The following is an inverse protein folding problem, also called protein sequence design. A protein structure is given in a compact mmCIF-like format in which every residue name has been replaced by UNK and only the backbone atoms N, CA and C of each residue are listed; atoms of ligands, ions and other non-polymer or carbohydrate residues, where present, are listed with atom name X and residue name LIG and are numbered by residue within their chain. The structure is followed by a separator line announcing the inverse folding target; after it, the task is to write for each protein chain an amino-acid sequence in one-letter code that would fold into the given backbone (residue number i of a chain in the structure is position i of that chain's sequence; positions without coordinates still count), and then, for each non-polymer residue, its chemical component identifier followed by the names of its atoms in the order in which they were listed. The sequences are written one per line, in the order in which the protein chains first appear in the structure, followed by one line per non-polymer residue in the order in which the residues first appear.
data_IF_050643999167
#
_entry.id   IF_050643999167
#
_cell.length_a   1.000
_cell.length_b   1.000
_cell.length_c   1.000
_cell.angle_alpha   90.00
_cell.angle_beta   90.00
_cell.angle_gamma   90.00
#
_symmetry.space_group_name_H-M   'P 1'
#
loop_
_entity.id
_entity.type
_entity.pdbx_description
1 polymer ?
#
# COMPACT_ATOMS: atom_id res chain seq x y z
N UNK A 1 9.57 15.39 -7.75
CA UNK A 1 9.69 14.19 -6.69
C UNK A 1 8.55 14.89 -5.67
N UNK A 2 8.53 13.76 -4.79
CA UNK A 2 7.07 14.18 -3.93
C UNK A 2 7.86 14.92 -2.18
N UNK A 3 7.10 16.23 -2.06
CA UNK A 3 7.51 16.96 -1.22
C UNK A 3 7.39 16.74 0.57
N UNK A 4 7.72 16.76 1.61
CA UNK A 4 7.72 16.31 2.73
C UNK A 4 6.50 16.77 3.28
N UNK A 5 5.43 17.55 2.99
CA UNK A 5 3.95 17.95 3.43
C UNK A 5 3.00 16.64 3.05
N UNK A 6 3.23 16.53 1.84
CA UNK A 6 2.18 15.25 1.51
C UNK A 6 2.84 14.16 1.89
N UNK A 7 3.76 13.88 2.46
CA UNK A 7 4.47 12.31 3.13
C UNK A 7 4.10 12.41 4.26
N UNK A 8 3.88 13.89 5.21
CA UNK A 8 3.12 13.95 6.37
C UNK A 8 1.89 13.39 6.07
N UNK A 9 1.08 13.72 5.19
CA UNK A 9 -0.34 13.19 4.99
C UNK A 9 -0.50 12.04 4.79
N UNK A 10 0.20 11.36 4.19
CA UNK A 10 0.04 9.93 3.75
C UNK A 10 0.42 8.66 5.49
N UNK A 11 1.61 9.89 6.07
CA UNK A 11 1.48 9.02 7.04
C UNK A 11 0.98 9.26 8.37
N UNK A 12 -0.54 10.67 8.17
CA UNK A 12 -1.17 10.90 9.28
C UNK A 12 -2.26 9.94 9.26
N UNK A 13 -2.38 8.84 7.93
CA UNK A 13 -3.14 8.52 7.66
C UNK A 13 -2.95 7.09 8.98
N UNK A 14 -1.93 6.91 9.91
CA UNK A 14 -1.80 6.25 10.92
C UNK A 14 -1.88 6.09 12.12
N UNK A 15 -2.64 7.37 11.65
CA UNK A 15 -3.38 8.26 13.53
C UNK A 15 -4.60 8.15 13.04
N UNK A 16 -5.36 8.10 11.86
CA UNK A 16 -6.75 8.15 12.04
C UNK A 16 -7.19 6.39 12.73
N UNK A 17 -7.48 6.34 13.28
CA UNK A 17 -8.49 5.52 14.32
C UNK A 17 -10.16 4.88 13.34
N UNK A 18 -9.98 3.59 13.66
CA UNK A 18 -11.40 2.83 12.84
C UNK A 18 -12.29 2.11 14.03
N UNK A 19 -13.05 2.33 13.71
CA UNK A 19 -14.46 1.34 14.72
C UNK A 19 -13.84 1.95 16.34
N UNK A 20 -13.22 3.08 16.43
CA UNK A 20 -13.05 4.04 17.85
C UNK A 20 -14.16 4.04 18.85
N UNK A 21 -15.22 4.28 18.25
CA UNK A 21 -16.67 4.10 18.64
C UNK A 21 -16.99 2.36 19.19
N UNK A 22 -16.32 1.71 18.98
CA UNK A 22 -16.68 0.24 19.51
C UNK A 22 -15.10 -0.06 20.15
N UNK A 23 -15.43 -1.09 21.39
CA UNK A 23 -14.15 -2.20 21.44
C UNK A 23 -13.97 -2.73 21.08
N UNK A 24 -12.54 -2.62 20.66
CA UNK A 24 -11.82 -3.65 19.53
C UNK A 24 -10.47 -4.39 20.02
N UNK A 25 -10.05 -5.68 20.10
CA UNK A 25 -8.60 -6.28 20.67
C UNK A 25 -7.73 -5.57 20.08
N UNK A 26 -7.31 -4.79 19.24
CA UNK A 26 -6.69 -4.30 18.15
C UNK A 26 -6.58 -2.84 17.80
N UNK A 27 -5.88 -2.09 18.00
CA UNK A 27 -5.87 -0.85 16.91
C UNK A 27 -5.69 -1.29 15.55
N UNK A 28 -7.20 -0.40 14.88
CA UNK A 28 -7.20 -0.40 13.31
C UNK A 28 -7.27 1.29 12.78
N UNK A 29 -6.56 1.28 11.62
CA UNK A 29 -5.75 2.40 11.19
C UNK A 29 -6.48 2.89 9.95
N UNK A 30 -6.86 3.97 9.54
CA UNK A 30 -6.92 4.09 8.11
C UNK A 30 -5.99 3.66 7.26
N UNK A 31 -4.44 4.08 7.47
CA UNK A 31 -3.38 3.31 6.53
C UNK A 31 -3.77 1.83 6.00
N UNK A 32 -4.13 0.93 7.47
CA UNK A 32 -4.21 -0.74 7.02
C UNK A 32 -5.55 -1.07 6.34
N UNK A 33 -6.07 -0.17 6.07
CA UNK A 33 -7.61 -0.58 5.91
C UNK A 33 -7.30 0.18 4.10
N UNK A 34 -6.38 0.89 3.94
CA UNK A 34 -6.37 1.74 2.93
C UNK A 34 -5.26 0.52 1.61
N UNK A 35 -3.89 0.46 2.49
CA UNK A 35 -3.75 -1.20 2.08
C UNK A 35 -4.23 -2.34 2.12
N UNK A 36 -5.10 -2.88 2.08
CA UNK A 36 -5.64 -3.61 2.52
C UNK A 36 -6.68 -3.59 1.50
N UNK A 37 -7.24 -2.37 1.25
CA UNK A 37 -8.15 -1.77 0.02
C UNK A 37 -7.39 -2.13 -1.47
N UNK A 38 -5.96 -1.79 -1.34
CA UNK A 38 -5.64 -1.94 -2.93
C UNK A 38 -5.03 -3.35 -3.06
N UNK A 39 -4.68 -4.18 -1.97
CA UNK A 39 -4.73 -5.22 -2.13
C UNK A 39 -5.49 -6.10 -2.58
N UNK A 40 -7.27 -6.41 -1.90
CA UNK A 40 -8.25 -6.89 -2.91
C UNK A 40 -8.56 -6.46 -3.89
N UNK A 41 -8.34 -4.73 -4.22
CA UNK A 41 -8.87 -4.19 -5.52
C UNK A 41 -8.11 -5.20 -6.78
N UNK A 42 -6.44 -4.80 -6.50
CA UNK A 42 -5.61 -6.12 -7.90
C UNK A 42 -6.20 -7.29 -7.84
N UNK A 43 -6.74 -8.10 -6.89
CA UNK A 43 -7.43 -9.37 -7.30
C UNK A 43 -8.67 -9.39 -7.95
N UNK A 44 -9.26 -8.57 -7.34
CA UNK A 44 -10.47 -7.80 -8.13
C UNK A 44 -10.46 -7.99 -9.56
N UNK A 45 -9.55 -6.77 -9.77
CA UNK A 45 -9.75 -6.40 -11.12
C UNK A 45 -9.01 -7.86 -12.11
N UNK A 46 -7.85 -8.54 -11.40
CA UNK A 46 -7.09 -9.35 -12.05
C UNK A 46 -8.22 -10.86 -12.06
N UNK A 47 -8.90 -11.14 -11.41
CA UNK A 47 -10.12 -11.76 -11.66
C UNK A 47 -11.57 -11.87 -12.50
N UNK A 48 -11.43 -10.39 -12.40
CA UNK A 48 -12.85 -9.83 -13.57
C UNK A 48 -12.60 -10.10 -15.05
N UNK A 49 -12.51 -11.19 -15.31
CA UNK A 49 -11.63 -11.42 -17.11
C UNK A 49 -12.51 -10.48 -18.03
N UNK A 50 -13.96 -10.67 -17.59
CA UNK A 50 -14.73 -9.88 -18.74
C UNK A 50 -14.57 -8.49 -18.86
N UNK A 51 -13.62 -8.07 -18.22
CA UNK A 51 -13.47 -6.33 -18.02
C UNK A 51 -12.30 -6.04 -18.42
N UNK A 52 -11.79 -5.40 -19.24
CA UNK A 52 -10.48 -5.03 -19.69
C UNK A 52 -10.48 -3.67 -18.23
N UNK A 53 -9.97 -3.63 -17.24
CA UNK A 53 -10.03 -2.82 -15.98
C UNK A 53 -8.02 -2.14 -16.11
N UNK A 54 -8.04 -0.83 -16.37
CA UNK A 54 -6.78 -0.46 -16.68
C UNK A 54 -6.39 -0.27 -15.33
N UNK A 55 -5.43 -1.03 -15.08
CA UNK A 55 -4.69 -0.96 -14.31
C UNK A 55 -4.06 -0.08 -13.21
N UNK A 56 -3.45 1.16 -14.25
CA UNK A 56 -2.77 2.45 -14.15
C UNK A 56 -4.08 3.60 -13.23
N UNK A 57 -5.02 3.12 -13.78
CA UNK A 57 -6.13 4.03 -13.30
C UNK A 57 -6.88 3.66 -12.21
N UNK A 58 -6.64 2.32 -11.85
CA UNK A 58 -6.89 1.89 -10.52
C UNK A 58 -6.16 2.05 -9.58
N UNK A 59 -4.82 1.90 -9.90
CA UNK A 59 -3.99 2.84 -8.83
C UNK A 59 -4.15 4.46 -8.40
N UNK A 60 -4.22 5.00 -9.89
CA UNK A 60 -4.36 6.37 -9.88
C UNK A 60 -5.84 7.00 -8.76
N UNK A 61 -7.09 6.56 -9.56
CA UNK A 61 -8.12 6.27 -8.40
C UNK A 61 -8.08 5.86 -7.00
N UNK A 62 -7.29 4.72 -6.83
CA UNK A 62 -7.19 4.57 -5.51
C UNK A 62 -6.50 5.80 -4.97
N UNK A 63 -5.41 5.81 -4.91
CA UNK A 63 -4.12 7.09 -4.48
C UNK A 63 -5.42 8.51 -4.01
N UNK A 64 -6.14 8.57 -5.00
CA UNK A 64 -7.31 9.87 -5.30
C UNK A 64 -8.26 9.67 -4.33
N UNK A 65 -9.02 8.72 -4.18
CA UNK A 65 -9.58 8.38 -2.88
C UNK A 65 -9.14 8.44 -1.68
N UNK A 66 -7.80 7.80 -1.34
CA UNK A 66 -7.03 7.74 -0.35
C UNK A 66 -6.83 9.36 0.36
N UNK A 67 -6.30 9.94 -0.78
CA UNK A 67 -6.17 11.01 -0.67
C UNK A 67 -7.08 12.36 0.84
N UNK A 68 -8.20 11.94 -0.60
CA UNK A 68 -9.64 12.40 -0.21
C UNK A 68 -10.15 12.17 1.07
N UNK A 69 -9.69 10.93 1.69
CA UNK A 69 -10.04 10.37 3.03
C UNK A 69 -9.28 10.78 4.06
N UNK A 70 -7.89 11.31 4.27
CA UNK A 70 -6.84 12.27 4.74
C UNK A 70 -7.04 13.24 5.10
N UNK A 71 -7.54 14.05 4.10
CA UNK A 71 -7.94 15.39 3.98
C UNK A 71 -9.37 15.34 4.86
N UNK A 72 -10.64 14.87 5.02
CA UNK A 72 -12.38 14.80 5.47
C UNK A 72 -12.06 13.67 6.47
N UNK A 73 -10.78 13.81 7.87
CA UNK A 73 -10.70 13.21 8.59
C UNK A 73 -11.82 13.35 9.61
N UNK A 74 -12.00 12.36 10.52
CA UNK A 74 -12.86 12.51 11.83
C UNK A 74 -14.92 12.32 11.63
N UNK A 75 -15.09 12.10 10.62
CA UNK A 75 -16.13 12.04 9.78
C UNK A 75 -16.34 10.68 9.87
N UNK A 76 -17.57 10.04 10.38
CA UNK A 76 -18.29 8.84 10.09
C UNK A 76 -18.50 8.48 8.85
N UNK A 77 -18.15 7.30 7.95
CA UNK A 77 -18.50 7.29 6.37
C UNK A 77 -20.03 7.49 6.19
N UNK A 78 -20.76 6.72 7.22
CA UNK A 78 -22.68 7.51 6.94
C UNK A 78 -23.02 8.81 6.76
N UNK A 79 -21.87 10.17 7.69
CA UNK A 79 -22.56 11.21 7.74
C UNK A 79 -21.71 11.57 6.34
N UNK A 80 -20.70 11.10 6.12
CA UNK A 80 -19.76 11.70 5.09
C UNK A 80 -20.25 12.02 3.94
N UNK A 81 -21.16 10.29 3.77
CA UNK A 81 -21.74 9.90 2.52
C UNK A 81 -23.19 10.87 2.44
N UNK A 82 -24.04 11.08 3.47
CA UNK A 82 -25.00 12.22 3.70
C UNK A 82 -24.40 13.75 3.33
N UNK A 83 -23.33 14.10 4.16
CA UNK A 83 -22.56 15.68 3.81
C UNK A 83 -22.42 16.02 2.36
N UNK A 84 -21.90 14.19 1.41
CA UNK A 84 -21.51 14.68 -0.10
C UNK A 84 -22.87 14.61 -1.07
N UNK A 85 -23.67 14.08 -0.68
CA UNK A 85 -25.45 14.53 -1.03
C UNK A 85 -25.64 15.56 -1.47
N UNK A 86 -25.03 16.41 -0.07
CA UNK A 86 -25.69 17.89 0.06
C UNK A 86 -24.61 18.73 -0.29
N UNK A 87 -23.42 18.48 -0.19
CA UNK A 87 -22.53 19.32 0.11
C UNK A 87 -21.19 19.14 -0.84
N UNK A 88 -21.46 18.51 -1.99
CA UNK A 88 -20.24 17.74 -2.54
C UNK A 88 -18.87 18.71 -3.12
N UNK A 89 -19.95 19.63 -4.26
CA UNK A 89 -18.85 20.77 -4.66
C UNK A 89 -18.32 21.37 -2.97
N UNK A 90 -18.68 22.17 -2.62
CA UNK A 90 -18.29 23.00 -1.26
C UNK A 90 -17.28 22.04 -0.54
N UNK A 91 -17.45 20.89 -0.60
CA UNK A 91 -16.23 19.35 0.31
C UNK A 91 -15.47 19.40 -0.99
N UNK A 92 -15.96 19.02 -2.19
CA UNK A 92 -14.56 18.77 -3.13
C UNK A 92 -13.59 20.10 -3.37
N UNK A 93 -14.00 21.03 -3.65
CA UNK A 93 -13.19 22.40 -3.60
C UNK A 93 -12.27 22.63 -2.38
N UNK A 94 -12.89 22.56 -1.11
CA UNK A 94 -11.88 22.08 0.17
C UNK A 94 -11.12 21.59 0.33
N UNK A 95 -11.01 20.36 -0.14
CA UNK A 95 -9.83 19.30 0.11
C UNK A 95 -9.37 19.29 -1.40
N UNK A 96 -9.72 19.90 -2.44
CA UNK A 96 -9.08 20.74 -3.23
C UNK A 96 -7.83 21.69 -2.87
N UNK A 97 -8.16 22.48 -1.94
CA UNK A 97 -7.39 23.88 -1.62
C UNK A 97 -6.46 23.38 -0.68
N UNK A 98 -6.83 22.09 0.11
CA UNK A 98 -5.46 21.93 1.34
C UNK A 98 -4.61 21.20 0.72
N UNK A 99 -4.63 20.37 -0.51
CA UNK A 99 -3.64 19.63 -1.06
C UNK A 99 -3.38 20.48 -1.94
N UNK A 100 -3.66 21.67 -2.63
CA UNK A 100 -2.97 22.64 -3.82
C UNK A 100 -1.83 22.34 -3.89
N UNK A 101 -0.92 23.19 -2.24
CA UNK A 101 0.25 23.22 -2.26
C UNK A 101 1.39 21.86 -2.36
N UNK A 102 0.61 20.87 -2.13
CA UNK A 102 1.41 19.57 -2.23
C UNK A 102 1.39 18.43 -2.61
N UNK A 103 0.15 19.04 -3.76
CA UNK A 103 0.49 18.39 -5.19
C UNK A 103 0.98 19.07 -6.68
N UNK A 104 0.87 20.79 -6.56
CA UNK A 104 0.87 21.43 -7.38
C UNK A 104 2.61 20.75 -8.63
N UNK A 105 3.53 20.72 -8.09
CA UNK A 105 4.88 20.35 -8.14
C UNK A 105 4.70 19.05 -8.78
N UNK A 106 3.96 18.37 -8.90
CA UNK A 106 3.96 17.01 -9.48
C UNK A 106 3.51 17.24 -10.92
N UNK A 107 4.46 16.36 -12.13
CA UNK A 107 4.25 16.06 -13.22
C UNK A 107 3.75 18.16 -13.51
N UNK A 108 4.16 19.21 -13.20
CA UNK A 108 4.13 20.67 -13.50
C UNK A 108 2.99 20.85 -13.15
N UNK A 109 1.92 19.83 -12.08
CA UNK A 109 0.28 20.41 -11.82
C UNK A 109 -0.59 19.19 -12.93
N UNK A 110 0.19 18.62 -13.89
CA UNK A 110 -0.75 17.27 -14.59
C UNK A 110 -1.40 16.62 -13.57
N UNK A 111 -0.63 16.61 -12.59
CA UNK A 111 -1.33 15.01 -11.49
C UNK A 111 -2.52 15.76 -10.31
N UNK A 112 -2.29 17.26 -10.23
CA UNK A 112 -3.42 17.98 -9.59
C UNK A 112 -4.50 17.98 -10.58
N UNK A 113 -4.40 18.76 -11.42
CA UNK A 113 -5.32 18.24 -12.51
C UNK A 113 -6.01 17.13 -12.94
N UNK A 114 -5.57 16.00 -13.30
CA UNK A 114 -6.03 14.75 -12.95
C UNK A 114 -6.83 14.59 -11.64
N UNK A 115 -6.27 14.75 -10.54
CA UNK A 115 -7.06 14.62 -9.24
C UNK A 115 -8.52 15.56 -9.13
N UNK A 116 -8.50 17.00 -9.25
CA UNK A 116 -9.16 17.60 -9.97
C UNK A 116 -10.33 17.04 -10.33
N UNK A 117 -9.98 16.52 -11.58
CA UNK A 117 -11.22 15.98 -12.63
C UNK A 117 -11.50 14.92 -12.14
N UNK A 118 -11.10 14.16 -11.61
CA UNK A 118 -11.48 12.90 -10.36
C UNK A 118 -12.19 12.99 -9.77
N UNK A 119 -12.24 14.06 -8.68
CA UNK A 119 -13.24 14.76 -7.34
C UNK A 119 -14.61 15.21 -7.98
N UNK A 120 -14.54 15.99 -9.54
CA UNK A 120 -15.36 17.05 -9.67
C UNK A 120 -15.77 16.02 -10.87
N UNK A 121 -15.59 15.07 -11.72
CA UNK A 121 -16.24 13.94 -12.63
C UNK A 121 -16.67 12.32 -11.80
N UNK A 122 -17.82 12.13 -11.49
CA UNK A 122 -17.91 10.88 -11.14
C UNK A 122 -17.76 9.95 -12.12
N UNK A 123 -17.90 10.15 -13.54
CA UNK A 123 -17.78 9.17 -14.85
C UNK A 123 -16.16 8.97 -15.43
N UNK A 124 -15.26 9.15 -14.78
CA UNK A 124 -14.02 9.34 -14.78
C UNK A 124 -13.82 8.14 -13.90
N UNK A 125 -12.89 7.07 -14.76
CA UNK A 125 -12.24 6.03 -13.72
C UNK A 125 -13.82 5.05 -13.74
N UNK A 126 -14.38 4.91 -14.11
CA UNK A 126 -16.36 4.45 -13.59
C UNK A 126 -16.22 2.75 -13.06
N UNK A 127 -15.36 1.86 -14.00
CA UNK A 127 -15.20 0.86 -13.29
C UNK A 127 -14.50 0.21 -12.35
N UNK A 128 -13.37 1.25 -12.54
CA UNK A 128 -12.39 1.26 -10.85
C UNK A 128 -12.33 1.48 -10.07
N UNK A 129 -13.70 2.89 -9.94
CA UNK A 129 -14.36 3.07 -8.96
C UNK A 129 -14.80 2.04 -7.87
N UNK A 130 -15.79 1.11 -9.01
CA UNK A 130 -16.78 0.14 -8.66
C UNK A 130 -16.28 -1.25 -7.87
N UNK A 131 -14.68 -1.04 -8.52
CA UNK A 131 -13.94 -2.23 -7.83
C UNK A 131 -13.28 -1.92 -6.37
N UNK A 132 -12.76 -0.12 -6.75
CA UNK A 132 -12.35 0.61 -5.29
C UNK A 132 -13.81 0.13 -4.15
N UNK A 133 -14.15 0.70 -4.58
CA UNK A 133 -15.30 0.41 -3.35
C UNK A 133 -15.65 -0.92 -3.53
N UNK A 134 -15.87 -1.78 -3.97
CA UNK A 134 -16.14 -3.29 -3.89
C UNK A 134 -15.25 -3.72 -2.51
N UNK A 135 -14.15 -3.28 -3.11
CA UNK A 135 -12.17 -4.03 -2.34
C UNK A 135 -12.69 -3.09 -0.63
N UNK A 136 -12.80 -1.46 -0.86
CA UNK A 136 -13.51 -1.11 0.27
C UNK A 136 -14.56 -1.65 1.00
N UNK A 137 -15.15 -1.75 1.07
CA UNK A 137 -16.30 -2.95 1.98
C UNK A 137 -16.08 -4.18 2.10
N UNK A 138 -15.26 -4.98 1.38
CA UNK A 138 -14.13 -6.08 1.82
C UNK A 138 -13.14 -5.98 2.87
N UNK A 139 -12.69 -5.09 2.85
CA UNK A 139 -11.57 -4.27 4.03
C UNK A 139 -12.34 -3.99 5.22
N UNK A 140 -13.27 -3.57 4.83
CA UNK A 140 -14.55 -2.97 5.83
C UNK A 140 -15.25 -4.08 7.14
N UNK A 141 -15.66 -5.54 5.96
CA UNK A 141 -16.20 -6.32 6.54
C UNK A 141 -14.90 -7.01 7.37
N UNK A 142 -13.82 -7.08 6.92
CA UNK A 142 -12.84 -7.84 7.85
C UNK A 142 -12.70 -7.14 8.96
N UNK A 143 -12.10 -6.15 9.03
CA UNK A 143 -12.39 -5.54 10.18
C UNK A 143 -13.48 -5.25 11.05
N UNK A 144 -14.29 -5.01 10.67
CA UNK A 144 -15.64 -5.23 11.63
C UNK A 144 -16.02 -7.00 12.07
N UNK A 145 -15.46 -7.97 11.58
CA UNK A 145 -14.98 -9.16 11.89
C UNK A 145 -14.50 -9.37 13.33
N UNK A 146 -13.72 -8.77 13.30
CA UNK A 146 -12.80 -8.25 14.40
C UNK A 146 -13.56 -7.62 15.28
N UNK A 147 -14.23 -6.36 15.45
CA UNK A 147 -15.22 -6.00 15.63
C UNK A 147 -16.18 -6.67 16.48
N UNK A 148 -16.71 -7.09 15.64
CA UNK A 148 -18.05 -7.96 16.26
C UNK A 148 -17.73 -9.01 17.47
N UNK A 149 -16.81 -9.93 17.15
CA UNK A 149 -16.25 -10.66 18.61
C UNK A 149 -16.27 -9.78 19.51
N UNK A 150 -16.05 -8.72 19.87
CA UNK A 150 -15.66 -8.04 21.24
C UNK A 150 -16.63 -7.10 21.41
N UNK A 151 -17.67 -7.03 20.20
CA UNK A 151 -18.84 -6.42 20.14
C UNK A 151 -20.31 -6.78 21.10
N UNK A 152 -20.41 -8.17 21.01
CA UNK A 152 -21.48 -9.12 20.89
C UNK A 152 -22.54 -8.61 22.42
N UNK A 153 -21.59 -8.28 22.92
CA UNK A 153 -22.64 -7.54 24.17
C UNK A 153 -23.49 -6.25 24.04
N UNK A 154 -23.01 -5.43 22.65
CA UNK A 154 -23.65 -3.92 22.56
C UNK A 154 -24.95 -4.45 21.85
N UNK A 155 -26.23 -3.60 22.43
CA UNK A 155 -27.47 -3.69 22.02
C UNK A 155 -26.93 -2.87 20.57
N UNK A 156 -27.60 -3.75 19.27
CA UNK A 156 -27.69 -3.49 17.69
C UNK A 156 -26.66 -3.80 17.54
N UNK A 157 -25.73 -4.82 17.73
CA UNK A 157 -24.24 -5.00 16.90
C UNK A 157 -24.81 -6.07 15.52
N UNK A 158 -26.03 -6.78 15.88
CA UNK A 158 -26.04 -7.67 14.74
C UNK A 158 -26.90 -6.66 13.20
N UNK A 159 -27.69 -5.61 13.82
CA UNK A 159 -27.68 -4.51 12.51
C UNK A 159 -26.78 -3.79 12.15
N UNK A 160 -25.80 -3.35 12.62
CA UNK A 160 -24.11 -3.69 12.41
C UNK A 160 -23.78 -4.58 11.06
N UNK A 161 -23.74 -5.89 11.76
CA UNK A 161 -23.41 -6.54 10.54
C UNK A 161 -23.96 -7.10 9.50
N UNK A 162 -25.59 -6.64 9.90
CA UNK A 162 -26.10 -6.96 8.48
C UNK A 162 -26.15 -5.24 7.77
N UNK A 163 -26.07 -4.33 7.75
CA UNK A 163 -25.99 -3.29 7.40
C UNK A 163 -24.35 -3.26 6.78
N UNK A 164 -23.25 -3.96 6.90
CA UNK A 164 -22.03 -4.48 6.38
C UNK A 164 -21.91 -5.10 5.73
N UNK A 165 -23.25 -6.45 5.72
CA UNK A 165 -23.50 -7.76 4.40
C UNK A 165 -23.94 -6.76 3.32
N UNK A 166 -25.04 -6.15 3.32
CA UNK A 166 -26.07 -5.58 2.72
C UNK A 166 -25.08 -4.84 1.89
N UNK A 167 -24.12 -3.82 2.13
CA UNK A 167 -23.07 -3.14 1.38
C UNK A 167 -22.59 -4.21 0.59
N UNK A 168 -21.76 -5.63 0.55
CA UNK A 168 -21.39 -6.29 -0.14
C UNK A 168 -21.98 -6.98 -1.19
N UNK A 169 -23.45 -7.15 -1.37
CA UNK A 169 -24.44 -7.56 -1.88
C UNK A 169 -24.43 -6.82 -3.23
N UNK A 170 -24.98 -5.38 -3.26
CA UNK A 170 -23.93 -4.06 -4.32
C UNK A 170 -23.19 -4.59 -5.27
N UNK A 171 -22.35 -5.36 -4.87
CA UNK A 171 -20.80 -5.56 -5.76
C UNK A 171 -20.84 -7.43 -5.94
N UNK A 172 -21.58 -8.25 -5.73
CA UNK A 172 -21.79 -9.36 -6.14
C UNK A 172 -22.00 -9.98 -7.60
N UNK A 173 -21.86 -8.34 -8.43
CA UNK A 173 -22.05 -8.89 -9.73
C UNK A 173 -20.38 -9.31 -10.17
N UNK A 174 -19.38 -8.88 -9.14
CA UNK A 174 -18.00 -9.73 -9.28
C UNK A 174 -17.87 -10.48 -8.85
N UNK A 175 -17.27 -11.21 -9.54
CA UNK A 175 -17.45 -13.08 -9.62
C UNK A 175 -16.08 -13.00 -8.19
N UNK A 176 -15.34 -12.21 -8.11
CA UNK A 176 -14.51 -12.41 -7.38
C UNK A 176 -15.06 -11.92 -5.97
N UNK A 177 -15.62 -11.04 -5.87
CA UNK A 177 -16.47 -10.90 -4.34
C UNK A 177 -16.93 -11.95 -4.00
N UNK A 178 -17.81 -12.34 -4.62
CA UNK A 178 -19.02 -13.45 -4.33
C UNK A 178 -17.88 -14.99 -3.73
N UNK A 179 -17.16 -15.20 -4.20
CA UNK A 179 -16.22 -16.24 -4.52
C UNK A 179 -15.07 -15.86 -2.92
N UNK A 180 -14.87 -14.27 -2.63
CA UNK A 180 -14.16 -14.02 -0.97
C UNK A 180 -15.29 -13.86 0.02
N UNK A 181 -16.81 -13.49 -0.43
CA UNK A 181 -17.91 -13.64 0.45
C UNK A 181 -18.64 -15.09 0.84
N UNK A 182 -18.16 -15.93 0.26
CA UNK A 182 -18.53 -17.36 0.59
C UNK A 182 -16.82 -18.42 0.77
N UNK A 183 -16.29 -17.47 1.35
CA UNK A 183 -15.21 -18.08 1.87
C UNK A 183 -14.27 -18.98 1.27
N UNK A 184 -14.54 -18.57 -0.24
CA UNK A 184 -13.74 -19.90 -1.08
C UNK A 184 -11.80 -19.21 -1.50
N UNK A 185 -10.99 -20.13 -1.74
CA UNK A 185 -9.55 -20.04 -1.81
C UNK A 185 -8.83 -19.00 -1.60
N UNK A 186 -9.43 -17.89 -2.61
CA UNK A 186 -9.25 -16.40 -2.76
C UNK A 186 -9.36 -15.62 -1.00
N UNK A 187 -10.14 -15.94 -0.50
CA UNK A 187 -10.70 -15.47 0.82
C UNK A 187 -9.28 -15.52 1.93
N UNK A 188 -8.43 -16.80 1.65
CA UNK A 188 -7.53 -16.64 2.88
C UNK A 188 -6.28 -16.03 2.31
N UNK A 189 -5.99 -15.56 1.48
CA UNK A 189 -5.24 -14.52 0.62
C UNK A 189 -6.08 -13.37 0.90
N UNK A 190 -7.13 -12.36 0.88
CA UNK A 190 -7.53 -11.55 1.57
C UNK A 190 -7.39 -11.68 3.06
N UNK A 191 -7.36 -12.67 3.78
CA UNK A 191 -7.19 -12.79 5.35
C UNK A 191 -5.67 -12.78 5.45
N UNK A 192 -4.71 -13.63 4.85
CA UNK A 192 -3.27 -12.85 5.21
C UNK A 192 -2.96 -11.41 4.81
N UNK A 193 -3.47 -10.90 4.21
CA UNK A 193 -3.09 -9.74 3.69
C UNK A 193 -3.83 -8.59 4.92
N UNK A 194 -5.03 -9.04 5.59
CA UNK A 194 -5.75 -8.76 6.47
C UNK A 194 -4.91 -9.12 8.16
N UNK A 195 -3.96 -9.87 8.23
CA UNK A 195 -2.72 -10.31 9.44
C UNK A 195 -2.14 -9.41 9.43
N UNK A 196 -0.92 -9.02 8.45
CA UNK A 196 -0.12 -8.05 8.48
C UNK A 196 -0.08 -6.80 9.11
N UNK A 197 -1.66 -6.18 9.20
CA UNK A 197 -1.73 -5.07 10.31
C UNK A 197 -1.02 -5.62 11.58
N UNK A 198 -1.32 -6.61 12.42
CA UNK A 198 -1.25 -7.39 13.69
C UNK A 198 0.49 -6.95 13.92
N UNK A 199 1.36 -6.75 12.64
CA UNK A 199 2.73 -6.89 12.59
C UNK A 199 3.17 -5.52 12.53
N UNK A 200 3.48 -4.97 13.58
CA UNK A 200 3.98 -3.82 13.89
C UNK A 200 5.36 -3.85 13.93
N UNK A 201 5.60 -2.40 13.10
CA UNK A 201 7.38 -2.33 12.85
C UNK A 201 7.78 -1.66 14.10
N UNK A 202 9.67 -1.74 13.90
CA UNK A 202 10.14 -0.75 15.13
C UNK A 202 9.65 -1.83 16.56
N UNK A 203 9.38 -3.21 16.11
CA UNK A 203 8.96 -3.84 17.45
C UNK A 203 9.75 -3.79 18.97
N UNK A 204 11.12 -3.04 18.55
CA UNK A 204 11.98 -2.89 20.02
C UNK A 204 11.93 -1.59 20.66
N UNK A 205 10.93 -0.79 19.96
CA UNK A 205 11.12 0.46 19.98
C UNK A 205 9.66 0.99 20.03
N UNK A 206 8.62 2.04 21.41
CA UNK A 206 7.74 2.59 20.80
C UNK A 206 7.91 3.50 19.81
N UNK A 207 7.44 3.98 18.71
CA UNK A 207 6.59 4.79 18.07
C UNK A 207 5.29 5.51 17.40
N UNK A 208 5.55 6.98 17.59
CA UNK A 208 4.51 7.85 17.26
C UNK A 208 4.02 7.93 15.29
N UNK A 209 3.27 8.04 14.99
CA UNK A 209 2.53 7.25 15.09
C UNK A 209 2.72 5.92 15.10
N UNK A 210 1.78 4.80 15.33
CA UNK A 210 2.61 3.41 15.23
C UNK A 210 1.96 3.12 13.60
N UNK A 211 2.91 2.11 13.02
CA UNK A 211 2.81 1.17 11.77
C UNK A 211 2.78 -0.32 11.72
N UNK A 212 2.18 -0.36 11.40
CA UNK A 212 1.88 -1.90 10.96
C UNK A 212 2.91 -2.51 9.95
N UNK A 213 3.37 -3.36 9.13
CA UNK A 213 3.97 -4.13 7.93
C UNK A 213 2.83 -3.81 7.28
N UNK A 214 1.79 -3.85 7.37
CA UNK A 214 0.02 -3.96 6.06
C UNK A 214 0.25 -2.55 5.20
N UNK A 215 0.47 -1.65 6.69
CA UNK A 215 0.24 -0.25 6.44
C UNK A 215 1.79 0.86 5.64
N UNK A 216 2.51 0.06 6.08
CA UNK A 216 4.28 0.40 5.18
C UNK A 216 3.80 0.04 3.48
N UNK A 217 3.35 -1.22 3.71
CA UNK A 217 3.70 -1.88 2.02
C UNK A 217 3.24 -0.64 1.28
N UNK A 218 1.99 -0.40 1.72
CA UNK A 218 1.43 0.48 0.88
C UNK A 218 1.89 2.07 0.31
N UNK A 219 2.74 2.77 2.05
CA UNK A 219 3.51 3.85 1.55
C UNK A 219 4.54 3.52 0.53
N UNK A 220 5.52 2.11 0.68
CA UNK A 220 6.10 1.77 -0.32
C UNK A 220 6.00 1.56 -1.62
N UNK A 221 4.74 1.62 -1.87
CA UNK A 221 4.04 1.19 -2.86
C UNK A 221 3.62 2.69 -3.59
N UNK A 222 3.21 3.14 -2.54
CA UNK A 222 2.72 4.86 -3.20
C UNK A 222 3.85 5.89 -3.13
N UNK A 223 5.37 5.63 -2.62
CA UNK A 223 6.58 6.25 -2.89
C UNK A 223 7.06 5.59 -4.35
N UNK A 224 6.63 4.60 -4.61
CA UNK A 224 7.08 3.65 -6.02
C UNK A 224 6.10 4.56 -7.14
N UNK A 225 4.37 4.59 -6.50
CA UNK A 225 4.59 5.38 -7.69
C UNK A 225 4.76 6.53 -8.13
N UNK A 226 5.11 7.49 -7.35
CA UNK A 226 5.30 8.96 -7.72
C UNK A 226 7.20 9.00 -8.22
N UNK A 227 7.78 7.95 -7.66
CA UNK A 227 8.67 7.40 -8.23
C UNK A 227 8.75 7.47 -9.83
N UNK A 228 7.95 6.45 -9.88
CA UNK A 228 7.03 5.76 -11.07
C UNK A 228 6.91 7.11 -12.35
N UNK A 229 6.32 8.22 -11.69
CA UNK A 229 6.06 9.39 -12.58
C UNK A 229 7.45 9.93 -12.78
N UNK A 230 8.10 10.32 -11.57
CA UNK A 230 9.39 11.06 -11.77
C UNK A 230 10.65 10.68 -12.50
N UNK A 231 10.46 9.04 -12.93
CA UNK A 231 11.33 8.14 -13.60
C UNK A 231 10.43 8.44 -15.29
N UNK A 232 9.66 9.08 -15.93
CA UNK A 232 8.78 8.76 -16.66
C UNK A 232 8.34 7.36 -17.40
N UNK A 233 8.36 6.54 -16.26
CA UNK A 233 7.96 5.07 -16.86
C UNK A 233 6.91 4.80 -17.32
N UNK A 234 6.66 3.81 -18.39
CA UNK A 234 5.73 3.32 -19.27
C UNK A 234 4.58 2.81 -18.21
N UNK A 235 3.25 3.19 -18.73
CA UNK A 235 2.27 2.53 -17.64
C UNK A 235 2.70 1.42 -16.58
N UNK A 236 2.90 0.23 -18.03
CA UNK A 236 3.30 -1.05 -17.43
C UNK A 236 4.47 -1.22 -16.41
N UNK A 237 5.53 -0.56 -16.76
CA UNK A 237 6.40 -0.56 -15.64
C UNK A 237 5.99 0.25 -14.32
N UNK A 238 5.04 1.16 -14.57
CA UNK A 238 4.63 2.29 -13.54
C UNK A 238 4.09 1.07 -12.37
N UNK A 239 2.82 -0.03 -13.15
CA UNK A 239 1.99 -0.54 -12.51
C UNK A 239 2.49 -1.67 -11.59
N UNK A 240 3.53 -2.14 -12.56
CA UNK A 240 4.34 -3.49 -11.44
C UNK A 240 5.28 -3.34 -10.85
N UNK A 241 5.61 -1.64 -10.79
CA UNK A 241 6.62 -1.22 -9.77
C UNK A 241 5.87 -1.17 -8.25
N UNK A 242 4.60 -0.24 -8.48
CA UNK A 242 3.34 0.12 -7.63
C UNK A 242 3.12 -1.30 -6.81
N UNK A 243 2.53 -2.80 -7.38
CA UNK A 243 2.53 -3.75 -6.99
C UNK A 243 3.68 -4.86 -6.58
N UNK A 244 4.47 -4.54 -6.89
CA UNK A 244 5.86 -4.94 -6.81
C UNK A 244 6.23 -4.76 -5.31
N UNK A 245 6.49 -3.45 -4.96
CA UNK A 245 6.19 -2.51 -3.78
C UNK A 245 5.27 -3.02 -2.60
N UNK A 246 3.77 -3.09 -3.24
CA UNK A 246 2.85 -3.46 -2.60
C UNK A 246 2.72 -4.37 -1.85
N UNK A 247 3.70 -5.43 -2.75
CA UNK A 247 3.61 -7.34 -1.84
C UNK A 247 4.91 -7.41 -1.52
N UNK A 248 6.09 -6.29 -1.54
CA UNK A 248 7.29 -7.04 -1.25
C UNK A 248 7.04 -7.48 0.21
N UNK A 249 6.87 -7.24 1.38
CA UNK A 249 6.29 -7.74 2.41
C UNK A 249 5.18 -8.60 3.06
N UNK A 250 4.65 -9.01 1.69
CA UNK A 250 3.37 -9.67 1.99
C UNK A 250 3.96 -11.34 2.33
N UNK A 251 5.05 -12.27 1.76
CA UNK A 251 4.69 -13.51 2.48
C UNK A 251 5.75 -13.05 4.27
N UNK A 252 5.69 -12.02 4.42
CA UNK A 252 6.09 -11.74 6.29
C UNK A 252 4.53 -12.15 7.15
N UNK A 253 3.01 -12.03 6.38
CA UNK A 253 1.82 -12.61 6.88
C UNK A 253 2.15 -14.22 7.26
N UNK A 254 3.71 -15.17 6.92
CA UNK A 254 3.64 -16.14 7.55
C UNK A 254 4.43 -16.29 8.07
N UNK A 255 5.91 -15.73 8.04
CA UNK A 255 7.05 -15.95 8.44
C UNK A 255 7.71 -14.99 9.37
N UNK A 256 6.23 -13.67 9.66
CA UNK A 256 6.91 -12.64 10.61
C UNK A 256 8.09 -11.73 10.02
N UNK A 257 7.73 -10.77 10.30
CA UNK A 257 8.97 -9.61 10.30
C UNK A 257 10.50 -9.89 10.96
N UNK A 258 11.38 -10.57 10.27
CA UNK A 258 12.53 -10.80 10.93
C UNK A 258 13.42 -9.62 10.40
N UNK A 259 14.09 -8.85 11.33
CA UNK A 259 14.58 -7.55 11.72
C UNK A 259 15.89 -7.49 10.91
N UNK A 260 16.38 -6.38 10.42
CA UNK A 260 17.62 -6.73 9.48
C UNK A 260 18.69 -7.02 10.11
N UNK A 261 19.13 -6.81 11.27
CA UNK A 261 19.98 -7.12 12.30
C UNK A 261 20.29 -8.00 12.29
N UNK A 262 19.19 -9.13 12.17
CA UNK A 262 19.52 -10.61 12.85
C UNK A 262 19.17 -11.07 11.36
N UNK A 263 18.76 -10.91 10.25
CA UNK A 263 18.98 -11.65 9.21
C UNK A 263 20.22 -11.69 8.61
N UNK A 264 21.64 -10.65 9.24
CA UNK A 264 22.53 -10.80 8.57
C UNK A 264 23.54 -11.00 9.89
N UNK A 265 23.25 -11.53 11.08
CA UNK A 265 23.96 -11.89 12.08
C UNK A 265 24.39 -12.89 11.86
N UNK A 266 24.17 -13.96 10.72
CA UNK A 266 25.16 -15.35 10.90
C UNK A 266 25.29 -15.27 8.92
N UNK A 267 26.46 -15.71 9.01
CA UNK A 267 26.59 -15.81 7.58
C UNK A 267 25.55 -17.04 7.11
N UNK A 268 24.96 -17.16 5.90
CA UNK A 268 24.67 -18.12 5.58
C UNK A 268 22.54 -18.07 6.22
N UNK A 269 22.13 -17.28 7.25
CA UNK A 269 21.14 -17.50 7.49
C UNK A 269 20.34 -16.19 6.89
N UNK A 270 20.70 -15.20 5.66
CA UNK A 270 19.92 -15.30 4.85
C UNK A 270 19.55 -15.90 3.73
N UNK A 271 20.30 -17.00 3.17
CA UNK A 271 19.92 -17.85 2.21
C UNK A 271 18.76 -19.10 3.18
N UNK A 272 18.87 -19.30 4.11
CA UNK A 272 18.01 -20.20 4.83
C UNK A 272 16.76 -19.60 4.86
N UNK A 273 16.47 -18.15 5.19
CA UNK A 273 15.90 -17.37 4.99
C UNK A 273 14.46 -16.92 4.02
N UNK A 274 15.22 -16.94 3.19
CA UNK A 274 15.08 -17.08 1.64
C UNK A 274 14.93 -18.34 1.43
N UNK A 275 15.02 -19.16 1.17
CA UNK A 275 14.41 -21.18 1.19
C UNK A 275 13.50 -21.68 1.88
N UNK A 276 13.56 -20.87 2.87
CA UNK A 276 12.41 -20.62 4.12
C UNK A 276 10.68 -20.18 3.65
N UNK A 277 11.49 -18.78 2.88
CA UNK A 277 9.85 -17.85 2.62
C UNK A 277 9.10 -18.22 1.36
N UNK A 278 10.22 -18.92 0.27
CA UNK A 278 9.73 -19.48 -0.77
C UNK A 278 8.90 -20.88 -0.18
N UNK A 279 9.38 -21.81 0.55
CA UNK A 279 8.47 -22.87 0.69
C UNK A 279 7.48 -22.14 1.13
N UNK A 280 7.38 -21.40 1.95
CA UNK A 280 5.95 -20.75 3.02
C UNK A 280 4.81 -19.96 1.39
N UNK A 281 5.81 -19.43 0.37
CA UNK A 281 5.17 -18.89 -0.77
C UNK A 281 4.56 -20.27 -0.99
N UNK A 282 5.31 -21.29 -2.01
CA UNK A 282 4.62 -22.24 -2.47
C UNK A 282 3.30 -22.89 -1.70
N UNK A 283 3.55 -22.80 -0.23
CA UNK A 283 2.65 -24.33 -0.08
C UNK A 283 1.51 -23.43 0.88
N UNK A 284 1.39 -22.12 1.33
CA UNK A 284 0.57 -21.11 2.03
C UNK A 284 0.08 -20.15 1.09
N UNK A 285 0.70 -19.90 0.26
CA UNK A 285 0.31 -18.78 -0.93
C UNK A 285 -0.70 -18.98 -2.36
N UNK A 286 0.48 -19.44 -3.29
CA UNK A 286 -0.05 -19.84 -4.37
C UNK A 286 -0.80 -20.85 -4.43
N UNK A 287 -1.24 -22.28 -3.54
CA UNK A 287 -2.13 -22.71 -3.71
C UNK A 287 -3.76 -22.46 -3.77
N UNK A 288 -3.97 -21.21 -3.13
CA UNK A 288 -5.14 -20.44 -2.87
C UNK A 288 -5.17 -19.32 -4.10
N UNK A 289 -4.50 -18.94 -4.92
CA UNK A 289 -4.87 -17.83 -6.18
C UNK A 289 -5.50 -18.65 -7.28
N UNK A 290 -5.60 -18.46 -8.34
CA UNK A 290 -6.17 -18.94 -9.03
C UNK A 290 -5.02 -19.07 -10.75
N UNK A 291 -5.28 -19.94 -10.60
CA UNK A 291 -4.59 -20.57 -11.91
C UNK A 291 -3.63 -19.37 -12.37
N UNK A 292 -4.53 -19.04 -13.56
CA UNK A 292 -4.10 -18.10 -14.03
C UNK A 292 -3.00 -16.44 -14.10
N UNK A 293 -2.82 -16.27 -12.21
CA UNK A 293 -2.32 -15.58 -11.64
C UNK A 293 -1.47 -15.53 -10.87
N UNK A 294 -1.05 -17.21 -10.97
CA UNK A 294 0.14 -17.92 -9.97
C UNK A 294 1.63 -16.99 -10.37
N UNK A 295 1.74 -17.06 -12.33
CA UNK A 295 2.71 -16.73 -12.86
C UNK A 295 3.09 -15.10 -12.61
N UNK A 296 2.13 -14.02 -12.40
CA UNK A 296 1.82 -12.69 -12.47
C UNK A 296 2.26 -12.51 -10.88
N UNK A 297 1.63 -12.94 -9.82
CA UNK A 297 2.02 -12.86 -8.33
C UNK A 297 3.29 -13.65 -8.40
N UNK A 298 4.00 -14.63 -8.68
CA UNK A 298 5.10 -15.35 -8.55
C UNK A 298 6.24 -14.08 -9.00
N UNK A 299 6.28 -13.12 -9.65
CA UNK A 299 6.92 -12.35 -10.77
C UNK A 299 6.60 -11.29 -10.14
N UNK A 300 5.68 -10.35 -9.42
CA UNK A 300 5.34 -9.46 -8.25
C UNK A 300 6.31 -9.79 -6.90
N UNK A 301 6.24 -10.89 -6.35
CA UNK A 301 7.30 -11.19 -5.37
C UNK A 301 8.62 -11.59 -5.60
N UNK A 302 8.95 -11.45 -6.70
CA UNK A 302 10.36 -11.47 -7.07
C UNK A 302 10.79 -13.02 -7.26
N UNK A 303 9.94 -14.14 -7.24
CA UNK A 303 10.33 -15.46 -7.53
C UNK A 303 10.69 -15.44 -8.84
N UNK A 304 11.85 -15.82 -9.32
CA UNK A 304 12.94 -16.34 -10.38
C UNK A 304 13.85 -17.56 -10.42
N UNK A 305 13.70 -17.99 -11.63
CA UNK A 305 14.55 -19.46 -11.24
C UNK A 305 13.83 -20.78 -10.87
N UNK A 306 14.29 -21.50 -10.40
CA UNK A 306 13.94 -22.97 -10.34
C UNK A 306 13.67 -22.53 -8.23
N UNK A 307 14.65 -21.65 -7.83
CA UNK A 307 14.43 -21.44 -6.20
C UNK A 307 14.84 -20.46 -5.98
N UNK A 308 14.76 -19.25 -6.22
CA UNK A 308 15.32 -17.46 -6.41
C UNK A 308 14.73 -16.94 -5.74
N UNK A 309 14.82 -16.02 -4.35
CA UNK A 309 13.87 -14.63 -4.51
C UNK A 309 14.96 -13.61 -4.51
N UNK A 310 13.94 -12.36 -5.03
CA UNK A 310 14.79 -11.09 -4.85
C UNK A 310 13.82 -10.16 -5.50
N UNK A 311 13.17 -9.39 -3.91
CA UNK A 311 11.64 -8.63 -4.87
C UNK A 311 12.01 -7.42 -5.23
N UNK A 312 13.37 -6.81 -4.72
CA UNK A 312 14.27 -5.66 -4.62
C UNK A 312 15.28 -5.73 -6.19
N UNK A 313 15.56 -7.13 -7.38
CA UNK A 313 16.47 -6.87 -8.31
C UNK A 313 15.62 -5.82 -9.10
N UNK A 314 16.46 -5.42 -10.06
CA UNK A 314 15.72 -5.05 -11.30
C UNK A 314 16.17 -5.85 -12.25
N UNK A 315 14.23 -6.17 -12.89
CA UNK A 315 13.92 -7.40 -13.92
C UNK A 315 13.10 -7.09 -14.72
N UNK A 316 13.53 -8.14 -15.75
CA UNK A 316 12.05 -7.45 -16.89
C UNK A 316 11.43 -9.08 -17.68
N UNK A 317 10.39 -8.87 -18.36
CA UNK A 317 9.73 -10.36 -17.98
C UNK A 317 9.37 -10.42 -19.80
N UNK A 318 10.36 -10.80 -20.63
CA UNK A 318 9.62 -10.70 -21.77
C UNK A 318 9.26 -11.97 -22.37
N UNK A 319 10.17 -13.20 -22.43
CA UNK A 319 10.44 -14.62 -22.92
C UNK A 319 10.38 -15.59 -21.45
N UNK A 320 11.63 -15.02 -20.78
CA UNK A 320 12.10 -15.70 -19.06
C UNK A 320 12.13 -14.05 -18.14
N UNK A 321 12.34 -14.70 -16.80
CA UNK A 321 12.64 -13.05 -15.95
C UNK A 321 13.90 -13.15 -15.98
N UNK A 322 14.54 -12.16 -16.02
CA UNK A 322 16.26 -11.80 -16.55
C UNK A 322 16.35 -10.23 -15.49
N UNK A 323 17.65 -10.68 -14.68
CA UNK A 323 18.03 -9.72 -14.13
C UNK A 323 18.67 -8.54 -14.79
N UNK A 324 18.43 -7.04 -15.03
CA UNK A 324 19.19 -6.06 -15.52
C UNK A 324 19.57 -4.94 -14.51
N UNK A 325 20.81 -4.29 -14.71
CA UNK A 325 21.60 -3.51 -14.04
C UNK A 325 21.24 -2.30 -14.40
N UNK A 326 20.78 -1.77 -15.41
CA UNK A 326 20.20 -0.29 -16.11
C UNK A 326 18.68 -1.14 -16.45
N UNK A 327 17.87 0.10 -16.45
CA UNK A 327 16.18 -0.12 -16.87
C UNK A 327 15.86 0.76 -17.54
N UNK A 328 17.06 1.89 -18.48
CA UNK A 328 16.90 3.27 -18.90
C UNK A 328 16.17 2.57 -20.20
N UNK A 329 16.59 1.63 -21.09
CA UNK A 329 16.61 0.76 -22.03
C UNK A 329 14.84 -0.14 -21.95
N UNK A 330 14.75 -0.05 -21.05
CA UNK A 330 13.19 -0.53 -20.77
C UNK A 330 11.84 -0.04 -20.32
N UNK A 331 11.34 0.40 -21.10
CA UNK A 331 10.62 1.56 -20.84
C UNK A 331 9.37 1.79 -22.04
N UNK A 332 9.06 0.27 -22.09
CA UNK A 332 7.76 -0.27 -22.88
C UNK A 332 7.29 -0.98 -22.39
N UNK A 333 5.76 -1.18 -22.36
CA UNK A 333 5.30 -1.96 -21.48
C UNK A 333 5.61 -3.44 -22.39
N UNK A 334 5.95 -4.10 -23.10
CA UNK A 334 6.56 -5.41 -23.31
C UNK A 334 7.54 -5.72 -22.56
N UNK A 335 8.77 -5.02 -22.03
CA UNK A 335 9.26 -4.96 -21.11
C UNK A 335 9.07 -5.92 -19.94
N UNK A 336 8.06 -5.51 -19.22
CA UNK A 336 7.08 -5.68 -18.54
C UNK A 336 8.32 -5.38 -16.94
N UNK A 337 9.15 -4.55 -16.93
CA UNK A 337 9.70 -4.04 -16.17
C UNK A 337 9.50 -3.69 -14.81
N UNK A 338 10.52 -4.06 -13.81
CA UNK A 338 10.14 -3.87 -12.61
C UNK A 338 11.79 -3.06 -11.87
N UNK A 339 11.63 -1.87 -11.34
CA UNK A 339 12.52 -0.96 -10.80
C UNK A 339 13.17 -1.55 -9.45
N UNK A 340 13.34 -2.57 -9.49
CA UNK A 340 13.87 -2.97 -7.52
C UNK A 340 14.36 -2.37 -6.62
N UNK A 341 15.75 -1.85 -7.49
CA UNK A 341 16.79 -1.04 -6.37
C UNK A 341 16.15 0.30 -6.04
N UNK A 342 15.31 0.87 -6.89
CA UNK A 342 14.52 2.22 -6.90
C UNK A 342 13.49 1.83 -5.70
N UNK A 343 12.85 0.77 -5.50
CA UNK A 343 11.47 0.21 -4.68
C UNK A 343 12.41 0.31 -3.52
N UNK A 344 13.38 -0.54 -3.04
CA UNK A 344 14.42 -0.35 -2.59
C UNK A 344 15.08 0.49 -1.97
N UNK A 345 14.82 1.86 -2.49
CA UNK A 345 15.31 3.05 -1.79
C UNK A 345 14.03 4.01 -1.14
N UNK A 346 12.29 3.44 -2.07
CA UNK A 346 11.01 3.25 -1.48
C UNK A 346 11.14 3.29 -0.51
N UNK A 347 11.72 1.77 0.17
CA UNK A 347 11.33 0.83 1.27
C UNK A 347 12.08 1.48 2.72
N UNK A 348 13.55 2.02 2.52
CA UNK A 348 14.61 2.49 2.64
C UNK A 348 13.55 4.16 3.22
N UNK A 349 13.68 4.61 2.64
CA UNK A 349 12.71 6.05 2.59
C UNK A 349 11.74 6.48 3.93
N UNK A 350 10.94 4.81 3.65
CA UNK A 350 9.39 4.61 4.29
C UNK A 350 10.00 4.69 5.47
N UNK A 351 10.96 3.54 5.83
CA UNK A 351 11.91 3.48 7.02
C UNK A 351 11.91 4.41 8.10
N UNK A 352 13.15 5.55 6.99
CA UNK A 352 13.60 6.38 7.33
C UNK A 352 12.76 7.49 7.66
N UNK A 353 11.28 7.73 7.22
CA UNK A 353 10.04 8.71 8.18
C UNK A 353 9.48 8.21 8.86
N UNK A 354 9.28 7.01 8.91
CA UNK A 354 8.91 5.97 10.26
C UNK A 354 9.48 6.54 11.86
N UNK A 355 11.04 6.47 11.50
CA UNK A 355 12.19 6.82 12.57
C UNK A 355 11.55 8.50 12.95
N UNK A 356 11.71 9.11 11.70
CA UNK A 356 12.25 10.92 11.54
C UNK A 356 10.99 11.23 12.44
N UNK A 357 9.17 10.80 12.16
CA UNK A 357 8.00 11.51 12.55
C UNK A 357 8.45 10.78 13.36
N UNK A 358 8.89 9.73 14.26
CA UNK A 358 8.15 9.47 15.63
C UNK A 358 9.15 10.57 16.81
N UNK A 359 10.71 10.50 15.99
CA UNK A 359 11.76 11.51 16.89
C UNK A 359 11.39 13.31 17.16
N UNK A 360 10.46 13.87 15.54
CA UNK A 360 9.61 14.92 15.65
C UNK A 360 8.88 15.09 16.49
N UNK A 361 8.06 13.73 17.17
CA UNK A 361 6.63 13.58 17.73
C UNK A 361 7.54 13.76 19.12
N UNK A 362 9.02 13.71 19.29
CA UNK A 362 9.41 13.68 20.87
C UNK A 362 9.80 11.97 21.04
N UNK A 363 9.20 11.29 20.24
CA UNK A 363 10.18 9.66 20.86
C UNK A 363 11.25 9.40 20.00
N UNK A 364 12.29 9.91 20.83
CA UNK A 364 13.40 9.99 20.50
C UNK A 364 14.44 8.49 20.88
N UNK A 365 13.90 7.45 21.14
CA UNK A 365 14.96 6.19 21.85
C UNK A 365 16.47 5.96 20.76
N UNK A 366 17.20 5.43 21.06
CA UNK A 366 18.55 5.06 21.07
C UNK A 366 18.34 4.07 19.54
N UNK A 367 17.74 3.30 19.45
CA UNK A 367 16.97 2.72 18.71
C UNK A 367 16.48 3.64 16.89
N UNK A 368 15.86 4.06 17.46
CA UNK A 368 15.30 5.17 16.87
C UNK A 368 16.21 6.15 16.06
N UNK A 369 16.69 6.88 16.69
CA UNK A 369 18.32 7.64 15.89
C UNK A 369 19.24 6.97 15.56
N UNK A 370 19.70 5.86 16.09
CA UNK A 370 20.26 4.97 15.08
C UNK A 370 20.03 4.12 13.64
N UNK A 371 18.53 3.77 13.57
CA UNK A 371 18.22 3.68 12.39
C UNK A 371 17.90 3.83 11.66
N UNK A 372 17.60 5.64 12.15
CA UNK A 372 17.72 6.75 11.53
C UNK A 372 18.97 7.30 10.24
N UNK A 373 19.70 6.99 11.60
CA UNK A 373 21.49 7.60 10.83
C UNK A 373 21.12 6.68 9.96
N UNK A 374 22.00 4.71 10.28
CA UNK A 374 22.06 4.23 9.42
C UNK A 374 21.20 3.76 8.01
N UNK A 375 20.26 4.04 7.96
CA UNK A 375 19.18 4.46 6.91
C UNK A 375 19.54 5.85 5.94
N UNK A 376 19.82 6.46 6.61
CA UNK A 376 20.17 8.03 5.84
C UNK A 376 21.56 7.73 5.09
N UNK A 377 22.50 7.23 5.66
CA UNK A 377 24.26 6.54 5.18
C UNK A 377 24.13 5.86 4.13
N UNK A 378 23.18 5.22 4.22
CA UNK A 378 22.21 3.77 3.05
C UNK A 378 21.86 4.83 1.58
N UNK A 379 20.79 5.95 1.95
CA UNK A 379 20.20 6.71 0.85
C UNK A 379 21.22 7.26 0.71
N UNK A 380 22.46 7.65 1.12
CA UNK A 380 23.40 8.58 0.21
C UNK A 380 24.62 7.81 -0.46
N UNK A 381 24.69 6.47 0.12
CA UNK A 381 25.35 5.59 -1.16
C UNK A 381 24.97 5.64 -2.16
N UNK A 382 23.33 4.83 -2.16
CA UNK A 382 22.63 4.39 -2.88
C UNK A 382 21.17 4.69 -3.15
N UNK A 383 21.02 5.59 -2.98
CA UNK A 383 19.73 6.54 -3.02
C UNK A 383 19.74 7.38 -4.44
N UNK A 384 20.60 7.49 -5.70
CA UNK A 384 20.45 8.45 -7.01
C UNK A 384 20.15 7.17 -7.98
N UNK A 385 18.81 7.51 -8.36
CA UNK A 385 18.26 6.39 -9.25
C UNK A 385 17.87 7.32 -10.45
N UNK A 386 18.67 7.15 -11.63
CA UNK A 386 18.54 8.58 -12.45
C UNK A 386 18.38 9.90 -12.15
N UNK A 387 17.19 10.45 -12.38
CA UNK A 387 16.47 11.66 -11.92
C UNK A 387 16.23 11.94 -10.64
N UNK A 388 15.66 10.89 -9.60
CA UNK A 388 15.29 10.61 -8.34
C UNK A 388 16.39 10.30 -7.28
N UNK A 389 16.54 11.70 -6.36
CA UNK A 389 17.21 11.58 -5.48
C UNK A 389 16.66 11.59 -4.03
N UNK A 390 16.93 9.94 -3.51
CA UNK A 390 16.35 10.02 -1.98
C UNK A 390 16.69 10.16 -1.02
N UNK A 391 18.02 10.82 -1.79
CA UNK A 391 18.95 10.90 0.14
C UNK A 391 18.79 12.51 0.19
N UNK A 392 18.24 13.73 -0.93
CA UNK A 392 18.06 15.05 -0.98
C UNK A 392 16.96 15.05 -0.41
N UNK A 393 15.69 14.09 -0.59
CA UNK A 393 14.57 14.10 -0.29
C UNK A 393 14.05 13.60 1.21
N UNK A 394 15.34 12.70 1.88
CA UNK A 394 15.57 12.55 3.08
C UNK A 394 15.68 14.02 3.91
N UNK A 395 16.74 14.54 3.43
CA UNK A 395 17.23 15.51 4.16
C UNK A 395 16.10 17.19 4.20
N UNK A 396 15.59 16.92 2.95
CA UNK A 396 14.18 17.65 2.47
C UNK A 396 12.89 17.42 4.18
N UNK A 397 13.11 16.28 4.78
CA UNK A 397 11.85 15.56 5.39
C UNK A 397 12.24 16.11 6.68
N UNK A 398 13.69 15.87 7.06
CA UNK A 398 14.52 15.92 8.54
C UNK A 398 14.03 17.88 8.18
N UNK A 399 14.78 18.22 7.45
CA UNK A 399 14.28 19.69 7.25
C UNK A 399 12.86 20.63 7.63
N UNK A 400 11.90 19.78 6.95
CA UNK A 400 10.44 20.29 7.21
C UNK A 400 10.34 19.97 8.82
N UNK A 401 10.47 18.51 9.44
CA UNK A 401 10.07 17.78 10.49
C UNK A 401 11.40 18.69 11.98
N UNK A 402 12.44 19.57 11.64
CA UNK A 402 13.07 19.77 12.49
C UNK A 402 13.82 18.57 13.24
N UNK A 403 14.28 18.27 12.70
CA UNK A 403 15.08 16.85 13.51
C UNK A 403 16.19 16.25 12.75
#
# INVERSE_FOLDING_TARGET
MLNPKLIEQFFGAASIQRWNDYPRMVELVELDKQAHKFIIAYFIAKMESKESIDMRSLIEAGIFEFLRRVVVTDIRPDVFRKALQKKEKEINTWVLSQLYDSLSDIENGAFYKRFETYISDSSMYKKERFILKAASYMATRWEFSIVYQTSQFLNNIDRVKEAVEEEIEDYYELISVRKMAMNKKISKIIDLSGRLRFQKRWAQTPRIPETSVLGHMLIVAILGYFYSLSAKACDGRLVNNFFCALFHDFPEALTRDIISPVKYSVSGLDDIISEFEIKMIEEEILPYLPEGLIKEFKYLLGLYGDNQKNEFMNRIYEHEITAVEDLSHYNENKYNAIDGKALKNCDNLAAFIEATLSISHGVKSKELTQGKEHIRQKLKEKGKMGNADFYELALEIENYFGV
#
